data_IF_112137398653
#
_entry.id   IF_112137398653
#
_cell.length_a   1.000
_cell.length_b   1.000
_cell.length_c   1.000
_cell.angle_alpha   90.00
_cell.angle_beta   90.00
_cell.angle_gamma   90.00
#
_symmetry.space_group_name_H-M   'P 1'
#
loop_
_entity.id
_entity.type
_entity.pdbx_description
1 polymer ?
#
# COMPACT_ATOMS: atom_id res chain seq x y z
N UNK A 1 6.23 10.63 32.34
CA UNK A 1 5.04 10.90 30.68
C UNK A 1 5.11 9.68 29.88
N UNK A 2 3.95 9.03 29.42
CA UNK A 2 4.00 7.83 28.61
C UNK A 2 3.43 8.12 27.51
N UNK A 3 3.66 7.67 26.09
CA UNK A 3 4.10 7.88 25.28
C UNK A 3 2.61 8.03 24.85
N UNK A 4 1.90 8.93 23.69
CA UNK A 4 0.02 8.30 23.23
C UNK A 4 0.67 8.42 21.75
N UNK A 5 0.26 6.67 21.58
CA UNK A 5 0.35 6.65 19.78
C UNK A 5 -1.26 6.97 19.27
N UNK A 6 -0.94 7.74 18.15
CA UNK A 6 -2.42 8.43 17.68
C UNK A 6 -2.20 7.28 16.26
N UNK A 7 -1.84 7.18 15.36
CA UNK A 7 -2.30 6.50 14.04
C UNK A 7 -0.96 5.97 13.55
N UNK A 8 -1.30 4.73 13.28
CA UNK A 8 0.04 4.21 12.48
C UNK A 8 -0.46 3.97 10.20
N UNK A 9 0.20 4.45 9.59
CA UNK A 9 0.02 4.67 8.36
C UNK A 9 1.13 4.15 7.41
N UNK A 10 0.99 2.76 6.61
CA UNK A 10 1.81 2.64 5.74
C UNK A 10 2.23 3.82 4.38
N UNK A 11 3.73 4.19 4.46
CA UNK A 11 4.08 4.09 3.29
C UNK A 11 4.88 3.07 2.75
N UNK A 12 4.46 3.24 1.04
CA UNK A 12 5.25 2.43 0.12
C UNK A 12 6.22 3.42 -0.28
N UNK A 13 7.40 2.48 -0.99
CA UNK A 13 8.33 3.57 -1.44
C UNK A 13 8.11 2.83 -2.84
N UNK A 14 8.10 3.58 -3.90
CA UNK A 14 8.12 2.77 -5.04
C UNK A 14 8.62 3.54 -6.26
N UNK A 15 8.86 2.76 -7.73
CA UNK A 15 9.67 3.78 -7.99
C UNK A 15 8.67 4.77 -9.12
N UNK A 16 7.00 4.29 -8.88
CA UNK A 16 5.97 5.44 -9.97
C UNK A 16 4.89 5.09 -8.94
N UNK A 17 4.30 5.98 -8.26
CA UNK A 17 3.28 6.05 -7.66
C UNK A 17 2.09 5.97 -9.32
N UNK A 18 1.87 6.11 -9.83
CA UNK A 18 0.77 6.58 -10.88
C UNK A 18 -0.39 5.39 -11.29
N UNK A 19 1.06 4.22 -11.23
CA UNK A 19 0.41 2.79 -11.57
C UNK A 19 -0.62 2.12 -10.57
N UNK A 20 -0.68 2.24 -9.24
CA UNK A 20 -1.26 1.79 -8.47
C UNK A 20 -2.92 3.15 -8.23
N UNK A 21 -2.78 4.11 -8.89
CA UNK A 21 -4.09 4.82 -8.49
C UNK A 21 -5.21 4.08 -9.00
N UNK A 22 -5.09 3.44 -10.02
CA UNK A 22 -6.01 2.67 -10.71
C UNK A 22 -6.50 1.48 -10.08
N UNK A 23 -5.67 0.38 -9.56
CA UNK A 23 -5.74 -0.34 -8.43
C UNK A 23 -6.73 -0.10 -7.40
N UNK A 24 -6.31 0.88 -6.68
CA UNK A 24 -6.84 1.40 -5.55
C UNK A 24 -7.67 2.02 -5.39
N UNK A 25 -8.33 2.33 -6.85
CA UNK A 25 -9.81 3.24 -7.22
C UNK A 25 -10.86 1.97 -6.74
N UNK A 26 -10.45 1.01 -7.46
CA UNK A 26 -11.15 -0.04 -7.80
C UNK A 26 -11.40 -0.79 -6.50
N UNK A 27 -11.33 -0.32 -5.57
CA UNK A 27 -11.12 -0.53 -3.84
C UNK A 27 -12.11 0.73 -3.46
N UNK A 28 -12.47 1.47 -4.01
CA UNK A 28 -12.58 2.56 -3.71
C UNK A 28 -11.53 3.13 -2.49
N UNK A 29 -10.44 3.81 -3.08
CA UNK A 29 -9.54 4.22 -2.12
C UNK A 29 -8.96 4.97 -3.05
N UNK A 30 -9.01 6.37 -2.94
CA UNK A 30 -8.68 7.54 -4.05
C UNK A 30 -7.64 8.51 -3.21
N UNK A 31 -6.76 8.87 -4.62
CA UNK A 31 -5.63 10.04 -4.29
C UNK A 31 -6.41 11.27 -3.43
N UNK A 32 -5.82 11.83 -2.26
CA UNK A 32 -6.32 13.32 -2.25
C UNK A 32 -5.63 14.47 -1.65
N UNK A 33 -4.48 13.99 -1.59
CA UNK A 33 -3.05 14.84 -1.81
C UNK A 33 -2.35 14.20 -2.46
N UNK A 34 -1.45 15.22 -3.58
CA UNK A 34 -0.36 14.53 -4.54
C UNK A 34 0.92 15.60 -4.14
N UNK A 35 2.25 15.37 -4.50
CA UNK A 35 3.27 16.16 -4.26
C UNK A 35 3.65 15.75 -5.38
N UNK A 36 4.17 17.10 -6.80
CA UNK A 36 4.96 16.73 -7.52
C UNK A 36 6.12 16.53 -7.43
N UNK A 37 6.70 16.01 -8.48
CA UNK A 37 8.13 15.33 -8.67
C UNK A 37 8.66 15.82 -10.22
N UNK A 38 8.77 16.68 -10.60
CA UNK A 38 9.24 16.66 -12.03
C UNK A 38 7.69 16.46 -12.92
N UNK A 39 7.78 15.81 -13.64
CA UNK A 39 6.49 15.20 -14.77
C UNK A 39 5.55 14.26 -13.74
N UNK A 40 5.94 13.73 -12.48
CA UNK A 40 5.49 12.70 -12.14
C UNK A 40 4.91 13.08 -10.47
N UNK A 41 4.47 12.15 -9.96
CA UNK A 41 4.23 12.61 -8.44
C UNK A 41 5.44 11.35 -8.04
N UNK A 42 5.72 12.41 -6.82
CA UNK A 42 6.92 11.94 -5.86
C UNK A 42 6.35 11.85 -4.85
N UNK A 43 4.88 12.18 -4.22
CA UNK A 43 4.45 11.49 -3.32
C UNK A 43 2.82 11.61 -3.26
N UNK A 44 2.27 10.71 -2.65
CA UNK A 44 0.54 10.30 -2.49
C UNK A 44 0.00 10.08 -1.69
N UNK A 45 -1.11 10.79 -1.06
CA UNK A 45 -1.79 9.68 -0.24
C UNK A 45 -3.32 9.53 -0.45
N UNK A 46 -3.36 8.14 -0.43
CA UNK A 46 -4.44 7.80 -0.97
C UNK A 46 -5.54 7.35 0.35
N UNK A 47 -6.46 7.88 0.38
CA UNK A 47 -7.71 7.43 1.32
C UNK A 47 -8.92 6.85 0.82
N UNK A 48 -9.69 6.19 2.13
CA UNK A 48 -11.39 5.89 1.72
C UNK A 48 -11.63 4.35 2.34
N UNK A 49 -13.13 4.55 2.66
CA UNK A 49 -13.34 3.53 3.24
C UNK A 49 -12.42 2.87 4.89
N UNK A 50 -12.06 4.41 5.20
CA UNK A 50 -10.95 4.14 6.94
C UNK A 50 -9.73 3.47 6.66
N UNK A 51 -9.48 3.20 4.84
CA UNK A 51 -7.76 3.23 5.11
C UNK A 51 -7.28 4.19 4.61
N UNK A 52 -5.98 4.49 4.98
CA UNK A 52 -5.20 5.60 4.39
C UNK A 52 -3.95 4.72 3.80
N UNK A 53 -3.32 5.20 3.01
CA UNK A 53 -2.11 4.47 2.55
C UNK A 53 -1.19 5.67 1.88
N UNK A 54 -0.15 5.88 2.16
CA UNK A 54 0.73 6.53 1.55
C UNK A 54 1.90 5.72 0.16
N UNK A 55 1.83 6.71 -0.63
CA UNK A 55 3.26 6.41 -1.95
C UNK A 55 4.19 7.57 -1.86
N UNK A 56 5.38 6.73 -2.15
CA UNK A 56 6.32 7.71 -2.06
C UNK A 56 7.73 7.04 -3.40
N UNK A 57 8.19 8.46 -4.38
CA UNK A 57 9.06 7.55 -5.09
C UNK A 57 10.67 7.46 -3.86
N UNK A 58 11.52 6.51 -4.39
CA UNK A 58 13.11 6.19 -4.22
C UNK A 58 13.44 7.73 -4.45
N UNK A 59 13.10 8.57 -5.28
CA UNK A 59 13.75 9.47 -5.92
C UNK A 59 13.31 10.35 -4.67
N UNK A 60 12.18 10.88 -4.14
CA UNK A 60 11.36 11.58 -3.28
C UNK A 60 12.36 11.47 -2.09
N UNK A 61 12.48 9.96 -1.62
CA UNK A 61 12.83 9.52 -0.35
C UNK A 61 14.56 10.00 -0.05
N UNK A 62 15.19 9.67 -1.03
CA UNK A 62 16.09 10.40 -1.28
C UNK A 62 16.55 11.49 -1.45
N UNK A 63 15.78 12.63 -1.47
CA UNK A 63 15.60 13.59 -1.75
C UNK A 63 15.45 14.76 -0.30
N UNK A 64 14.10 13.92 0.60
CA UNK A 64 14.30 14.46 2.02
C UNK A 64 15.37 13.91 2.63
N UNK A 65 16.07 12.75 2.93
CA UNK A 65 17.42 12.46 3.40
C UNK A 65 18.33 12.90 3.16
N UNK A 66 18.56 13.90 1.96
CA UNK A 66 19.89 14.73 1.73
C UNK A 66 20.74 14.84 2.89
N UNK A 67 20.36 15.60 3.92
CA UNK A 67 21.35 16.36 4.86
C UNK A 67 22.30 14.97 5.46
N UNK A 68 21.69 13.71 5.24
CA UNK A 68 21.94 13.01 6.31
C UNK A 68 22.57 12.01 5.45
N UNK A 69 23.88 11.38 5.11
CA UNK A 69 23.91 10.13 4.92
C UNK A 69 24.08 8.67 5.79
N UNK A 70 23.99 8.72 6.94
CA UNK A 70 23.96 7.99 7.64
C UNK A 70 22.15 7.61 7.94
N UNK A 71 21.63 8.30 7.74
CA UNK A 71 20.21 8.04 7.77
C UNK A 71 19.74 7.53 6.30
N UNK A 72 20.05 7.90 5.18
CA UNK A 72 19.91 7.19 3.37
C UNK A 72 20.48 6.26 3.92
N UNK A 73 21.68 5.46 4.37
CA UNK A 73 22.27 4.15 4.63
C UNK A 73 21.41 3.31 5.21
N UNK A 74 20.68 4.09 6.06
CA UNK A 74 19.53 2.77 7.15
C UNK A 74 18.64 2.85 6.42
N UNK A 75 17.91 3.89 5.75
CA UNK A 75 16.81 3.61 4.80
C UNK A 75 17.21 2.01 4.03
N UNK A 76 18.11 2.36 3.37
CA UNK A 76 18.24 1.10 2.17
C UNK A 76 19.01 0.02 2.73
N UNK A 77 19.59 -0.43 4.08
CA UNK A 77 19.56 -1.41 4.64
C UNK A 77 18.38 -2.06 5.53
N UNK A 78 17.36 -1.47 5.91
CA UNK A 78 16.27 -1.42 6.38
C UNK A 78 15.64 -2.76 5.70
N UNK A 79 15.25 -3.71 5.56
CA UNK A 79 14.42 -4.97 5.46
C UNK A 79 12.60 -3.68 4.63
N UNK A 80 12.54 -4.46 3.41
CA UNK A 80 11.50 -3.58 2.60
C UNK A 80 10.45 -4.56 2.21
N UNK A 81 10.45 -6.17 3.38
CA UNK A 81 9.23 -6.84 3.14
C UNK A 81 8.18 -7.10 3.84
N UNK A 82 7.41 -6.09 3.53
CA UNK A 82 6.00 -6.08 4.58
C UNK A 82 5.24 -5.94 2.76
N UNK A 83 3.84 -6.31 3.33
CA UNK A 83 2.89 -6.41 2.53
C UNK A 83 1.32 -5.88 3.49
N UNK A 84 0.40 -5.87 2.48
CA UNK A 84 -0.76 -4.82 3.52
C UNK A 84 -1.92 -6.55 3.62
N UNK A 85 -2.35 -6.27 5.19
CA UNK A 85 -3.07 -7.12 5.06
C UNK A 85 -4.68 -6.55 5.22
N UNK A 86 -5.56 -6.43 4.70
CA UNK A 86 -6.99 -5.97 4.62
C UNK A 86 -8.00 -6.64 4.85
N UNK A 87 -8.51 -6.28 5.87
CA UNK A 87 -10.15 -6.89 5.89
C UNK A 87 -10.89 -6.27 5.24
N UNK A 88 -12.13 -7.19 4.60
CA UNK A 88 -12.71 -6.76 3.75
C UNK A 88 -14.49 -7.57 3.98
N UNK A 89 -15.37 -6.82 3.36
CA UNK A 89 -16.65 -7.27 4.50
C UNK A 89 -17.28 -8.78 3.41
N UNK A 90 -16.61 -8.71 2.04
CA UNK A 90 -16.72 -9.79 1.03
C UNK A 90 -15.79 -9.61 0.23
N UNK A 91 -15.18 -11.18 0.61
CA UNK A 91 -14.03 -11.29 -0.91
C UNK A 91 -14.69 -11.56 -2.44
N UNK A 92 -15.81 -12.49 -2.46
CA UNK A 92 -16.31 -12.55 -3.60
C UNK A 92 -16.43 -10.84 -4.23
N UNK A 93 -16.74 -9.96 -3.68
CA UNK A 93 -16.53 -8.46 -4.29
C UNK A 93 -15.46 -7.96 -4.61
N UNK A 94 -14.69 -8.27 -3.87
CA UNK A 94 -13.08 -7.85 -3.97
C UNK A 94 -12.44 -8.70 -5.74
N UNK A 95 -13.20 -9.91 -5.84
CA UNK A 95 -12.38 -11.29 -6.85
C UNK A 95 -13.34 -10.06 -8.11
N UNK A 96 -14.64 -9.77 -7.69
CA UNK A 96 -15.47 -9.24 -8.95
C UNK A 96 -14.63 -7.68 -9.31
N UNK A 97 -14.36 -7.00 -8.42
CA UNK A 97 -13.66 -5.72 -8.08
C UNK A 97 -12.41 -5.45 -9.16
N UNK A 98 -11.12 -6.44 -8.64
CA UNK A 98 -10.36 -6.58 -9.16
C UNK A 98 -10.16 -7.96 -10.12
N UNK A 99 -11.38 -8.34 -10.96
CA UNK A 99 -10.98 -9.10 -11.91
C UNK A 99 -9.91 -9.02 -12.94
N UNK A 100 -9.49 -7.75 -13.21
CA UNK A 100 -8.50 -7.64 -14.37
C UNK A 100 -6.85 -7.42 -13.24
N UNK A 101 -6.93 -7.17 -11.98
CA UNK A 101 -5.78 -7.07 -11.73
C UNK A 101 -4.93 -8.42 -11.74
N UNK A 102 -3.17 -8.08 -10.97
CA UNK A 102 -2.38 -9.34 -11.40
C UNK A 102 -2.79 -10.03 -9.87
N UNK A 103 -3.49 -11.04 -9.61
CA UNK A 103 -3.33 -12.15 -8.80
C UNK A 103 -2.39 -12.67 -8.80
N UNK A 104 -2.00 -13.01 -7.64
CA UNK A 104 -0.28 -13.63 -6.96
C UNK A 104 -0.66 -14.97 -6.08
N UNK A 105 -1.95 -14.59 -5.22
CA UNK A 105 -2.16 -15.55 -4.13
C UNK A 105 -3.77 -15.79 -4.38
N UNK A 106 -3.91 -17.09 -5.32
CA UNK A 106 -5.39 -17.92 -5.80
C UNK A 106 -6.31 -18.13 -4.20
N UNK A 107 -7.75 -17.67 -4.51
CA UNK A 107 -8.64 -17.85 -3.65
C UNK A 107 -8.37 -18.99 -2.32
N UNK A 108 -8.01 -18.71 -1.29
CA UNK A 108 -7.97 -19.82 0.11
C UNK A 108 -8.34 -19.39 1.21
N UNK A 109 -9.10 -20.60 1.89
CA UNK A 109 -9.18 -20.64 2.84
C UNK A 109 -7.83 -20.97 4.23
N UNK A 110 -7.83 -20.03 5.67
CA UNK A 110 -6.56 -20.23 6.16
C UNK A 110 -6.93 -20.92 7.35
N UNK A 111 -5.86 -21.40 7.93
CA UNK A 111 -6.30 -21.91 9.62
C UNK A 111 -6.90 -20.86 10.76
N UNK A 112 -6.76 -19.90 10.38
CA UNK A 112 -6.89 -18.61 11.09
C UNK A 112 -8.20 -17.82 10.63
N UNK A 113 -8.94 -19.04 9.92
CA UNK A 113 -10.36 -18.56 9.77
C UNK A 113 -10.52 -17.49 8.99
N UNK A 114 -9.28 -17.00 7.66
CA UNK A 114 -9.53 -16.17 7.17
C UNK A 114 -9.94 -17.14 5.70
N UNK A 115 -11.15 -16.05 4.63
CA UNK A 115 -10.86 -15.99 2.92
C UNK A 115 -10.11 -15.05 2.48
N UNK A 116 -8.78 -15.35 1.68
CA UNK A 116 -8.24 -14.89 1.55
C UNK A 116 -7.68 -14.51 -0.32
N UNK A 117 -7.88 -13.38 -1.44
CA UNK A 117 -7.35 -12.98 -2.52
C UNK A 117 -6.05 -12.10 -2.31
N UNK A 118 -5.39 -12.36 -2.64
CA UNK A 118 -3.88 -11.18 -2.92
C UNK A 118 -3.36 -11.20 -4.17
N UNK A 119 -2.95 -9.78 -4.38
CA UNK A 119 -2.74 -9.14 -5.84
C UNK A 119 -1.65 -8.31 -5.83
N UNK A 120 -0.90 -7.71 -7.17
CA UNK A 120 0.06 -6.62 -6.93
C UNK A 120 -0.67 -5.22 -7.23
N UNK A 121 -0.41 -4.48 -6.54
CA UNK A 121 -0.86 -2.94 -6.33
C UNK A 121 -0.69 -2.29 -7.84
N UNK A 122 -0.08 -3.08 -9.09
CA UNK A 122 0.44 -2.19 -9.95
C UNK A 122 1.99 -1.57 -10.03
N UNK A 123 2.03 -1.54 -8.38
CA UNK A 123 3.33 -0.86 -7.97
C UNK A 123 4.78 -1.72 -7.56
N UNK A 124 4.37 -3.51 -7.83
CA UNK A 124 5.26 -4.16 -6.98
C UNK A 124 5.07 -5.25 -5.61
N UNK A 125 3.76 -3.84 -5.32
CA UNK A 125 3.63 -4.30 -3.67
C UNK A 125 2.13 -5.24 -3.53
N UNK A 126 2.51 -5.80 -2.71
CA UNK A 126 1.71 -7.07 -2.30
C UNK A 126 0.14 -6.65 -1.36
N UNK A 127 -0.84 -6.81 -1.53
CA UNK A 127 -2.01 -6.66 -0.99
C UNK A 127 -3.15 -7.30 -0.85
N UNK A 128 -2.82 -7.92 0.39
CA UNK A 128 -3.98 -9.22 0.90
C UNK A 128 -5.29 -8.59 1.17
N UNK A 129 -6.51 -9.28 0.60
CA UNK A 129 -7.33 -8.63 0.92
C UNK A 129 -8.14 -10.38 1.70
N UNK A 130 -8.88 -10.06 2.55
CA UNK A 130 -9.69 -11.34 3.69
C UNK A 130 -10.30 -10.68 3.86
N UNK A 131 -11.49 -11.66 4.21
CA UNK A 131 -12.72 -11.89 4.66
C UNK A 131 -12.58 -12.85 5.72
N UNK A 132 -13.17 -12.62 6.83
CA UNK A 132 -12.61 -13.11 8.28
C UNK A 132 -14.20 -13.89 8.52
N UNK A 133 -13.80 -14.89 9.51
CA UNK A 133 -15.20 -15.62 9.45
C UNK A 133 -16.14 -14.99 10.44
N UNK A 134 -17.12 -14.93 10.67
CA UNK A 134 -18.06 -14.11 11.26
C UNK A 134 -18.09 -14.48 12.67
#
# INVERSE_FOLDING_TARGET
MSVTLKKSTPVLVVDRIEPALEFWKKLGVEKVVDVPEGDHMGFAILAGQGIEVMYQTSDSVNADLVASSATRAAFKQAPQQGYLFIEVASIEAVGKALADEKLILPLRKTNYGATELGYLDRAGNVIVLAEMAG
#
